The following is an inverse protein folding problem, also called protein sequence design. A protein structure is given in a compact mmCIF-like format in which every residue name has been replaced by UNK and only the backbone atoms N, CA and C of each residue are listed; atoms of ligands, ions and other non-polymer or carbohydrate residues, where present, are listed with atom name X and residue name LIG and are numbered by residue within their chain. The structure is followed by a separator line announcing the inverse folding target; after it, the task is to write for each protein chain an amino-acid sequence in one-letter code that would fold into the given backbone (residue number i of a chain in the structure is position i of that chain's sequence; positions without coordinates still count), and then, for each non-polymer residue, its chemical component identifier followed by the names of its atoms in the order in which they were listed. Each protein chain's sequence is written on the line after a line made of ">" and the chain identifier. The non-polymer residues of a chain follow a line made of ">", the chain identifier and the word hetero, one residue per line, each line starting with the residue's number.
data_IF_521141094777
#
_entry.id   IF_521141094777
#
_cell.length_a   1.000
_cell.length_b   1.000
_cell.length_c   1.000
_cell.angle_alpha   90.00
_cell.angle_beta   90.00
_cell.angle_gamma   90.00
#
_symmetry.space_group_name_H-M   'P 1'
#
loop_
_entity.id
_entity.type
_entity.pdbx_description
1 polymer ?
#
# COMPACT_ATOMS: atom_id res chain seq x y z
N UNK A 1 -3.83 -2.54 19.15
CA UNK A 1 -3.53 -1.49 18.64
C UNK A 1 -4.81 -1.34 17.34
N UNK A 2 -4.43 -0.34 15.83
CA UNK A 2 -5.79 0.07 15.28
C UNK A 2 -5.16 -0.38 13.70
N UNK A 3 -5.90 -0.93 12.80
CA UNK A 3 -5.36 -0.81 11.54
C UNK A 3 -6.71 -0.39 10.57
N UNK A 4 -5.79 -0.93 9.46
CA UNK A 4 -7.71 -0.36 8.70
C UNK A 4 -7.75 -1.66 8.29
N UNK A 5 -9.02 -2.23 8.47
CA UNK A 5 -9.58 -3.11 7.71
C UNK A 5 -10.97 -2.96 7.14
N UNK A 6 -11.52 -3.99 5.98
CA UNK A 6 -12.51 -3.88 5.73
C UNK A 6 -12.23 -3.20 4.56
N UNK A 7 -11.22 -3.29 3.83
CA UNK A 7 -10.55 -2.85 2.48
C UNK A 7 -11.27 -4.29 0.98
N UNK A 8 -12.07 -3.59 0.27
CA UNK A 8 -12.26 -4.12 -0.27
C UNK A 8 -11.62 -3.89 -1.65
N UNK A 9 -12.00 -4.13 -3.03
CA UNK A 9 -11.26 -3.78 -4.39
C UNK A 9 -12.04 -2.53 -4.69
N UNK A 10 -10.91 -1.69 -4.86
CA UNK A 10 -11.21 -0.16 -5.58
C UNK A 10 -11.02 0.88 -4.09
N UNK A 11 -10.90 0.58 -3.22
CA UNK A 11 -10.94 1.20 -1.72
C UNK A 11 -9.18 2.30 -2.22
N UNK A 12 -9.27 3.23 -1.40
CA UNK A 12 -8.32 4.06 -0.87
C UNK A 12 -8.13 4.45 0.31
N UNK A 13 -6.86 4.92 0.65
CA UNK A 13 -6.47 5.81 1.28
C UNK A 13 -5.46 7.04 0.93
N UNK A 14 -5.60 7.59 1.51
CA UNK A 14 -4.53 9.12 0.47
C UNK A 14 -3.83 9.87 1.78
N UNK A 15 -2.76 10.12 1.69
CA UNK A 15 -1.69 11.03 2.50
C UNK A 15 -1.33 12.25 1.93
N UNK A 16 -1.74 13.30 2.50
CA UNK A 16 -1.31 14.37 1.44
C UNK A 16 0.19 15.31 1.48
N UNK A 17 0.83 15.63 0.85
CA UNK A 17 2.18 16.23 0.84
C UNK A 17 3.08 15.30 1.66
N UNK A 18 2.78 13.49 1.21
CA UNK A 18 3.98 13.13 1.96
C UNK A 18 6.02 13.93 0.80
N UNK A 19 6.71 13.98 1.78
CA UNK A 19 7.42 14.85 1.16
C UNK A 19 8.66 12.91 1.19
N UNK A 20 8.84 12.77 -0.49
CA UNK A 20 10.00 11.99 -0.78
C UNK A 20 11.49 12.21 -0.90
N UNK A 21 11.51 13.69 -0.70
CA UNK A 21 13.00 14.46 -1.01
C UNK A 21 13.31 14.24 -2.44
N UNK A 22 14.56 15.12 -2.75
CA UNK A 22 15.17 14.96 -4.15
C UNK A 22 15.61 13.51 -4.49
N UNK A 23 16.20 12.75 -3.38
CA UNK A 23 16.57 11.32 -3.83
C UNK A 23 15.50 10.12 -4.53
N UNK A 24 14.36 10.54 -3.50
CA UNK A 24 12.59 10.17 -3.71
C UNK A 24 12.72 8.56 -3.32
N UNK A 25 12.23 8.05 -3.06
CA UNK A 25 12.24 6.42 -2.61
C UNK A 25 12.20 5.69 -3.46
N UNK A 26 13.17 4.63 -2.85
CA UNK A 26 13.12 3.36 -3.72
C UNK A 26 12.31 1.97 -3.55
N UNK A 27 12.27 1.83 -1.98
CA UNK A 27 11.17 0.59 -1.84
C UNK A 27 10.15 1.23 -0.94
N UNK A 28 9.23 0.23 -0.87
CA UNK A 28 8.22 1.18 0.14
C UNK A 28 7.56 -0.61 0.81
N UNK A 29 7.93 -0.79 1.93
CA UNK A 29 7.55 -1.95 2.89
C UNK A 29 5.38 -1.17 3.72
N UNK A 30 4.90 -2.50 3.65
CA UNK A 30 3.94 -2.73 4.73
C UNK A 30 3.84 -3.71 5.79
N UNK A 31 3.31 -3.67 6.54
CA UNK A 31 2.86 -4.56 7.49
C UNK A 31 1.62 -4.71 7.36
N UNK A 32 0.91 -6.33 6.88
CA UNK A 32 -0.47 -6.46 6.47
C UNK A 32 -0.58 -8.14 6.82
N UNK A 33 -2.24 -7.45 7.18
CA UNK A 33 -2.35 -9.69 7.45
C UNK A 33 -3.86 -9.89 6.30
N UNK A 34 -4.00 -11.17 5.98
CA UNK A 34 -5.34 -11.32 4.88
C UNK A 34 -5.30 -12.53 5.67
N UNK A 35 -6.55 -12.98 6.05
CA UNK A 35 -7.32 -14.36 5.84
C UNK A 35 -7.98 -14.55 4.63
N UNK A 36 -8.16 -13.59 3.30
CA UNK A 36 -8.58 -14.32 2.10
C UNK A 36 -7.61 -14.71 1.01
N UNK A 37 -7.66 -14.55 -0.26
CA UNK A 37 -7.09 -14.56 -0.85
C UNK A 37 -5.72 -13.21 -1.02
N UNK A 38 -5.95 -12.19 -0.46
CA UNK A 38 -4.93 -11.83 -0.43
C UNK A 38 -5.33 -10.04 -1.75
N UNK A 39 -4.67 -9.38 -2.55
CA UNK A 39 -4.65 -8.63 -2.89
C UNK A 39 -3.54 -8.14 -3.31
N UNK A 40 -3.44 -6.34 -4.06
CA UNK A 40 -2.41 -5.33 -3.89
C UNK A 40 -2.64 -3.94 -3.23
N UNK A 41 -1.59 -3.70 -3.05
CA UNK A 41 -1.47 -2.16 -3.05
C UNK A 41 -0.55 -0.97 -4.12
N UNK A 42 -1.76 -0.53 -4.81
CA UNK A 42 -1.03 0.17 -6.21
C UNK A 42 -0.47 1.80 -5.09
N UNK A 43 0.66 2.28 -5.29
CA UNK A 43 1.43 3.21 -4.47
C UNK A 43 1.14 4.10 -5.87
N UNK A 44 0.10 5.39 -5.72
CA UNK A 44 -0.33 6.05 -7.01
C UNK A 44 0.15 8.07 -6.18
N UNK A 45 0.77 8.67 -7.53
CA UNK A 45 0.80 9.78 -6.95
C UNK A 45 -0.24 10.62 -7.25
N UNK A 46 -0.73 12.33 -6.82
CA UNK A 46 -1.97 12.82 -7.15
C UNK A 46 -3.09 12.69 -7.49
N UNK A 47 -3.84 11.50 -7.66
CA UNK A 47 -4.89 11.28 -7.43
C UNK A 47 -4.89 9.20 -7.34
N UNK A 48 -6.49 8.64 -7.33
CA UNK A 48 -6.38 7.57 -7.10
C UNK A 48 -6.41 6.98 -8.89
N UNK A 49 -6.40 7.38 -9.42
CA UNK A 49 -5.95 6.97 -11.06
C UNK A 49 -4.27 7.61 -11.69
N UNK A 50 -3.54 8.00 -10.82
CA UNK A 50 -2.61 8.68 -11.05
C UNK A 50 -1.24 8.13 -11.45
N UNK A 51 -0.08 8.62 -11.61
CA UNK A 51 1.05 7.61 -11.69
C UNK A 51 1.32 6.83 -10.92
N UNK A 52 1.68 5.25 -11.29
CA UNK A 52 2.06 3.87 -10.41
C UNK A 52 3.56 3.97 -9.93
N UNK A 53 3.93 4.39 -8.87
CA UNK A 53 5.17 4.37 -8.67
C UNK A 53 5.82 3.32 -8.15
N UNK A 54 4.91 2.14 -7.57
CA UNK A 54 5.10 0.82 -6.99
C UNK A 54 4.03 -0.46 -7.16
N UNK A 55 3.72 -1.38 -6.87
CA UNK A 55 2.89 -2.03 -6.43
C UNK A 55 3.38 -3.52 -5.43
N UNK A 56 2.75 -3.35 -4.39
CA UNK A 56 3.02 -4.35 -3.17
C UNK A 56 1.80 -5.45 -3.45
N UNK A 57 2.57 -6.44 -3.53
CA UNK A 57 1.63 -8.12 -3.79
C UNK A 57 1.30 -8.57 -2.27
N UNK A 58 0.13 -8.36 -1.84
CA UNK A 58 -0.29 -9.07 -0.31
C UNK A 58 -1.57 -10.58 -0.82
N UNK A 59 -0.26 -11.21 -0.77
CA UNK A 59 -0.38 -12.57 -0.53
C UNK A 59 -1.24 -12.88 0.78
N UNK A 60 -1.98 -13.89 0.63
CA UNK A 60 -2.83 -14.76 1.79
C UNK A 60 -1.53 -15.06 3.06
N UNK A 61 -1.74 -14.55 4.30
CA UNK A 61 -0.78 -14.61 5.27
C UNK A 61 -1.71 -15.47 6.57
N UNK A 62 -2.40 -16.40 5.89
CA UNK A 62 -2.78 -17.21 7.20
C UNK A 62 -3.89 -16.85 7.78
N UNK A 63 -4.85 -15.50 8.05
CA UNK A 63 -5.50 -15.56 8.88
C UNK A 63 -5.35 -13.54 8.97
N UNK A 64 -6.44 -13.56 9.36
CA UNK A 64 -7.25 -11.66 9.65
C UNK A 64 -6.32 -11.16 11.00
N UNK A 65 -5.49 -11.64 11.82
CA UNK A 65 -4.46 -11.70 13.03
C UNK A 65 -3.15 -12.67 11.95
N UNK A 66 -2.69 -12.70 11.02
CA UNK A 66 -1.14 -13.11 11.32
C UNK A 66 -0.80 -12.34 10.23
N UNK A 67 0.26 -11.34 10.80
CA UNK A 67 1.01 -10.10 10.44
C UNK A 67 1.98 -10.54 10.04
N UNK A 68 2.46 -10.11 8.12
CA UNK A 68 3.96 -9.83 7.82
C UNK A 68 4.07 -8.85 7.03
N UNK A 69 5.32 -8.28 7.24
CA UNK A 69 5.96 -7.10 6.61
C UNK A 69 6.45 -7.52 5.20
N UNK A 70 5.62 -7.05 4.12
CA UNK A 70 5.77 -7.07 2.70
C UNK A 70 6.87 -5.85 2.26
N UNK A 71 7.04 -6.17 1.15
CA UNK A 71 7.83 -4.70 0.57
C UNK A 71 7.75 -5.06 -1.71
N UNK A 72 8.30 -3.63 -1.67
CA UNK A 72 8.18 -3.52 -3.43
C UNK A 72 9.35 -2.18 -3.60
N UNK A 73 9.99 -3.03 -4.87
CA UNK A 73 10.68 -1.84 -5.11
C UNK A 73 9.33 -0.47 -5.43
N UNK A 74 10.12 0.57 -5.50
CA UNK A 74 9.53 2.23 -5.77
C UNK A 74 10.54 3.23 -6.85
N UNK A 75 9.75 3.76 -7.86
CA UNK A 75 10.28 4.17 -8.91
C UNK A 75 9.43 5.25 -9.05
N UNK A 76 10.05 6.58 -9.51
CA UNK A 76 9.51 7.97 -9.84
C UNK A 76 8.85 8.98 -9.06
N UNK A 77 8.95 8.16 -7.19
CA UNK A 77 8.55 9.25 -6.15
C UNK A 77 9.34 9.95 -5.75
N UNK A 78 9.04 11.49 -6.24
CA UNK A 78 10.19 12.70 -5.86
C UNK A 78 9.35 13.90 -5.38
N UNK A 79 10.23 14.71 -4.76
CA UNK A 79 9.71 15.89 -4.41
C UNK A 79 8.61 15.68 -3.18
N UNK A 80 7.36 16.60 -3.30
CA UNK A 80 6.51 16.63 -1.97
C UNK A 80 5.47 16.34 -3.40
N UNK A 81 4.54 14.94 -3.08
CA UNK A 81 3.57 14.25 -3.92
C UNK A 81 2.17 14.18 -2.51
N UNK A 82 0.93 14.17 -2.86
CA UNK A 82 -0.10 13.42 -2.50
C UNK A 82 0.08 12.25 -2.74
N UNK A 83 -0.15 10.88 -1.77
CA UNK A 83 0.33 9.42 -1.81
C UNK A 83 -1.62 8.69 -2.03
N UNK A 84 -1.39 8.11 -2.81
CA UNK A 84 -2.51 6.91 -2.69
C UNK A 84 -2.41 5.75 -2.52
N UNK A 85 -2.40 4.98 -1.66
CA UNK A 85 -2.69 3.62 -1.58
C UNK A 85 -4.30 2.91 -2.12
N UNK A 86 -4.19 2.37 -3.35
CA UNK A 86 -5.24 2.01 -4.00
C UNK A 86 -5.13 0.42 -3.83
N UNK A 87 -5.89 -0.45 -3.38
CA UNK A 87 -6.64 -1.54 -3.64
C UNK A 87 -7.42 -2.05 -3.92
N UNK A 88 -6.47 -3.33 -4.74
CA UNK A 88 -6.85 -4.05 -6.09
C UNK A 88 -6.78 -5.75 -5.29
N UNK A 89 -7.95 -6.46 -5.99
CA UNK A 89 -7.87 -7.79 -5.65
C UNK A 89 -9.22 -8.25 -5.68
N UNK A 90 -9.89 -9.46 -5.66
CA UNK A 90 -10.76 -10.07 -5.99
C UNK A 90 -11.69 -9.45 -5.20
N UNK A 91 -13.21 -10.31 -4.38
CA UNK A 91 -14.55 -10.02 -3.69
C UNK A 91 -14.00 -10.22 -2.64
N UNK A 92 -14.82 -9.36 -1.65
CA UNK A 92 -14.25 -9.72 0.05
C UNK A 92 -13.47 -8.76 0.53
N UNK A 93 -13.17 -8.52 1.61
CA UNK A 93 -12.23 -8.40 2.39
C UNK A 93 -10.73 -8.69 1.58
N UNK A 94 -10.15 -7.51 1.71
CA UNK A 94 -8.86 -8.20 0.53
C UNK A 94 -7.45 -8.48 1.53
N UNK A 95 -7.42 -7.50 2.56
CA UNK A 95 -6.21 -7.41 3.35
C UNK A 95 -6.04 -6.62 4.32
N UNK A 96 -5.85 -6.65 5.84
CA UNK A 96 -5.69 -5.63 6.93
C UNK A 96 -4.25 -5.12 6.72
N UNK A 97 -4.55 -3.81 7.18
CA UNK A 97 -3.12 -2.59 6.77
C UNK A 97 -2.57 -2.42 8.04
N UNK A 98 -1.61 -2.35 8.53
CA UNK A 98 -1.29 -1.85 9.32
C UNK A 98 -0.35 -0.48 9.54
N UNK A 99 0.83 -0.71 9.20
CA UNK A 99 1.94 0.57 8.79
C UNK A 99 2.51 0.56 7.62
N UNK A 100 2.81 1.30 7.34
CA UNK A 100 3.88 1.47 6.00
C UNK A 100 5.03 2.19 6.31
N UNK A 101 6.27 2.14 5.13
CA UNK A 101 7.07 3.12 5.16
C UNK A 101 8.06 2.97 4.00
N UNK A 102 8.96 3.69 3.27
CA UNK A 102 9.52 3.99 2.58
C UNK A 102 10.90 4.11 2.77
N UNK A 103 11.57 3.96 1.84
CA UNK A 103 13.23 3.68 2.06
C UNK A 103 13.76 4.12 0.90
N UNK A 104 14.79 5.42 1.29
CA UNK A 104 15.66 6.21 0.04
C UNK A 104 16.83 4.65 -1.03
#
# INVERSE_FOLDING_TARGET
>A
GMDVLSINNGDYIKVKGVAFGTAGAKSFTARVASGGSGGKIELRLGSTSGTLVGTLNVPATGGWQTWSSMNCTVSGATGTQDLFFRFTGGSGELFRFNWWQFSQ
#
